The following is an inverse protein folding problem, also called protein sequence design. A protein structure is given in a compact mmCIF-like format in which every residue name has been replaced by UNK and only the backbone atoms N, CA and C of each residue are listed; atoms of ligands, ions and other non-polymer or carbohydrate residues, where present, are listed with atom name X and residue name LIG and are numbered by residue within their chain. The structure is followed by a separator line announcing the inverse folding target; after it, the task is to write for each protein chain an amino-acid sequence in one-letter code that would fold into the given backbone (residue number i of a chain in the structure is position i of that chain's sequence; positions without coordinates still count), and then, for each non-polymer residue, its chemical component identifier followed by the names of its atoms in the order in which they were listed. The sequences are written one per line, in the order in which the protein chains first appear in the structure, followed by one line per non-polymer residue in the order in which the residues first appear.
data_IF_046826164673
#
_entry.id   IF_046826164673
#
_cell.length_a   1.000
_cell.length_b   1.000
_cell.length_c   1.000
_cell.angle_alpha   90.00
_cell.angle_beta   90.00
_cell.angle_gamma   90.00
#
_symmetry.space_group_name_H-M   'P 1'
#
loop_
_entity.id
_entity.type
_entity.pdbx_description
1 polymer ?
#
# COMPACT_ATOMS: atom_id res chain seq x y z
N UNK A 1 31.00 -20.62 14.65
CA UNK A 1 31.46 -19.29 14.46
C UNK A 1 31.24 -18.54 15.30
N UNK A 2 31.71 -17.04 15.47
CA UNK A 2 31.54 -15.94 16.41
C UNK A 2 29.95 -15.22 15.56
N UNK A 3 29.50 -14.54 16.61
CA UNK A 3 28.43 -13.58 16.01
C UNK A 3 28.33 -12.95 14.83
N UNK A 4 29.48 -12.39 14.36
CA UNK A 4 30.46 -11.61 13.18
C UNK A 4 29.92 -12.46 12.17
N UNK A 5 30.57 -13.54 12.34
CA UNK A 5 30.75 -14.46 11.06
C UNK A 5 29.44 -14.87 11.05
N UNK A 6 28.30 -15.05 11.96
CA UNK A 6 26.72 -15.47 11.79
C UNK A 6 25.91 -14.37 11.28
N UNK A 7 26.58 -13.33 11.44
CA UNK A 7 25.70 -11.74 11.01
C UNK A 7 26.36 -11.45 9.34
N UNK A 8 27.66 -11.54 8.87
CA UNK A 8 27.73 -11.70 7.92
C UNK A 8 27.68 -12.60 6.84
N UNK A 9 27.17 -13.95 7.14
CA UNK A 9 26.57 -14.91 6.89
C UNK A 9 25.29 -14.49 6.54
N UNK A 10 24.07 -14.37 7.24
CA UNK A 10 22.48 -14.22 7.43
C UNK A 10 22.90 -13.01 6.37
N UNK A 11 23.42 -11.80 6.23
CA UNK A 11 23.28 -10.62 5.35
C UNK A 11 23.42 -11.29 3.55
N UNK A 12 24.56 -12.32 3.44
CA UNK A 12 24.99 -13.01 2.39
C UNK A 12 23.59 -13.85 2.06
N UNK A 13 22.90 -14.42 3.04
CA UNK A 13 21.85 -15.31 2.65
C UNK A 13 20.42 -14.28 2.40
N UNK A 14 20.35 -13.46 3.11
CA UNK A 14 19.42 -12.18 2.51
C UNK A 14 19.35 -11.97 1.45
N UNK A 15 20.60 -11.64 0.94
CA UNK A 15 21.09 -11.04 -0.29
C UNK A 15 20.42 -11.97 -2.00
N UNK A 16 21.03 -13.31 -1.32
CA UNK A 16 20.17 -14.27 -2.04
C UNK A 16 19.08 -14.70 -2.07
N UNK A 17 18.23 -14.04 -1.23
CA UNK A 17 16.56 -14.31 -0.86
C UNK A 17 16.62 -15.54 -0.41
N UNK A 18 17.58 -16.27 0.73
CA UNK A 18 17.08 -17.13 1.30
C UNK A 18 16.61 -16.86 3.01
N UNK A 19 15.32 -16.42 3.23
CA UNK A 19 15.28 -15.48 4.23
C UNK A 19 15.28 -16.20 5.77
N UNK A 20 14.46 -17.64 5.18
CA UNK A 20 14.66 -18.39 6.72
C UNK A 20 15.88 -18.93 7.34
N UNK A 21 17.03 -19.26 6.13
CA UNK A 21 18.33 -19.46 6.36
C UNK A 21 19.18 -17.90 6.81
N UNK A 22 18.53 -16.96 6.31
CA UNK A 22 19.26 -15.92 6.75
C UNK A 22 19.06 -15.58 8.10
N UNK A 23 17.92 -15.67 8.51
CA UNK A 23 16.98 -15.83 9.95
C UNK A 23 17.57 -16.45 10.67
N UNK A 24 17.76 -17.59 10.43
CA UNK A 24 18.41 -18.93 11.60
C UNK A 24 20.00 -18.22 11.96
N UNK A 25 20.59 -18.11 10.68
CA UNK A 25 22.29 -17.32 11.15
C UNK A 25 21.93 -16.09 11.98
N UNK A 26 21.01 -15.12 12.05
CA UNK A 26 20.79 -14.22 12.38
C UNK A 26 20.09 -14.26 13.89
N UNK A 27 19.38 -15.21 13.94
CA UNK A 27 19.15 -15.46 15.67
C UNK A 27 20.20 -16.19 16.23
N UNK A 28 20.98 -17.47 15.56
CA UNK A 28 22.31 -17.96 15.71
C UNK A 28 23.48 -16.41 16.46
N UNK A 29 23.49 -15.67 15.76
CA UNK A 29 24.47 -14.42 16.25
C UNK A 29 23.60 -13.98 17.47
N UNK A 30 22.52 -13.68 17.67
CA UNK A 30 21.73 -13.21 18.66
C UNK A 30 22.50 -13.97 19.62
N UNK A 31 21.96 -15.20 19.67
CA UNK A 31 22.24 -16.21 20.42
C UNK A 31 23.75 -16.02 21.46
N UNK A 32 24.53 -15.72 20.47
CA UNK A 32 26.10 -15.46 20.67
C UNK A 32 26.45 -14.37 21.45
N UNK A 33 25.73 -13.18 20.91
CA UNK A 33 25.92 -11.90 20.97
C UNK A 33 24.33 -10.53 20.73
N UNK A 34 23.73 -10.78 21.83
CA UNK A 34 22.21 -10.11 21.26
C UNK A 34 22.78 -8.61 21.35
N UNK A 35 21.75 -8.01 20.32
CA UNK A 35 21.73 -6.66 19.69
C UNK A 35 20.70 -6.17 18.92
N UNK A 36 19.77 -4.65 19.43
CA UNK A 36 18.77 -4.42 18.71
C UNK A 36 19.24 -4.48 16.76
N UNK A 37 20.16 -4.80 16.44
CA UNK A 37 20.71 -4.63 14.89
C UNK A 37 20.25 -6.09 14.46
N UNK A 38 20.57 -6.90 14.94
CA UNK A 38 20.29 -8.39 15.03
C UNK A 38 18.90 -8.72 15.02
N UNK A 39 17.77 -8.21 15.98
CA UNK A 39 16.62 -8.23 16.40
C UNK A 39 15.69 -7.52 14.96
N UNK A 40 16.40 -6.71 14.49
CA UNK A 40 15.86 -5.65 13.14
C UNK A 40 16.33 -7.00 12.36
N UNK A 41 17.15 -7.25 11.84
CA UNK A 41 17.37 -8.55 10.85
C UNK A 41 16.64 -9.06 10.55
N UNK A 42 16.39 -10.32 12.21
CA UNK A 42 15.23 -11.34 11.88
C UNK A 42 14.23 -11.09 11.55
N UNK A 43 13.11 -9.76 12.30
CA UNK A 43 12.21 -9.26 11.48
C UNK A 43 12.54 -8.79 10.26
N UNK A 44 13.44 -8.45 9.48
CA UNK A 44 13.30 -8.28 8.46
C UNK A 44 12.97 -8.88 7.60
N UNK A 45 14.10 -10.26 7.84
CA UNK A 45 13.63 -11.48 7.45
C UNK A 45 12.35 -12.45 7.55
N UNK A 46 11.34 -11.54 8.21
CA UNK A 46 9.77 -12.47 8.45
C UNK A 46 8.93 -11.58 7.24
N UNK A 47 9.48 -9.79 7.42
CA UNK A 47 8.61 -9.03 6.51
C UNK A 47 8.74 -9.23 4.95
N UNK A 48 10.52 -9.64 4.69
CA UNK A 48 10.90 -10.42 3.38
C UNK A 48 9.70 -11.28 2.78
N UNK A 49 9.75 -12.24 3.52
CA UNK A 49 8.95 -13.38 3.05
C UNK A 49 7.61 -13.28 2.04
N UNK A 50 6.69 -12.17 2.63
CA UNK A 50 5.60 -11.53 1.87
C UNK A 50 6.04 -10.20 0.56
N UNK A 51 6.88 -9.41 1.42
CA UNK A 51 7.25 -8.41 0.52
C UNK A 51 8.93 -8.31 -0.25
N UNK A 52 9.12 -9.67 -0.95
CA UNK A 52 10.50 -9.70 -0.97
C UNK A 52 11.00 -8.68 -2.48
N UNK A 53 10.15 -8.41 -2.95
CA UNK A 53 10.89 -7.10 -3.59
C UNK A 53 11.00 -5.78 -3.30
N UNK A 54 9.91 -5.28 -2.64
CA UNK A 54 10.23 -4.28 -1.89
C UNK A 54 11.91 -4.10 -0.70
N UNK A 55 11.82 -5.45 0.02
CA UNK A 55 12.36 -5.32 0.89
C UNK A 55 13.70 -5.64 0.43
N UNK A 56 14.07 -6.20 -0.55
CA UNK A 56 15.34 -6.00 -1.35
C UNK A 56 16.01 -5.17 -1.96
N UNK A 57 14.70 -4.25 -2.61
CA UNK A 57 15.16 -2.91 -3.10
C UNK A 57 15.38 -1.80 -2.27
N UNK A 58 14.80 -1.34 -1.29
CA UNK A 58 15.31 -1.01 -0.14
C UNK A 58 16.57 -1.40 0.39
N UNK A 59 16.92 -2.66 1.01
CA UNK A 59 17.89 -3.16 1.52
C UNK A 59 18.72 -2.61 0.88
N UNK A 60 18.97 -2.73 -0.46
CA UNK A 60 20.65 -2.50 -1.58
C UNK A 60 21.13 -0.98 -1.38
N UNK A 61 20.15 -0.17 -1.39
CA UNK A 61 20.04 1.22 -1.33
C UNK A 61 20.30 1.64 0.29
N UNK A 62 19.88 1.26 1.27
CA UNK A 62 20.04 1.35 2.49
C UNK A 62 21.85 0.60 2.67
N UNK A 63 21.84 -0.66 2.74
CA UNK A 63 23.06 -0.86 3.40
C UNK A 63 24.55 -0.33 2.47
N UNK A 64 24.46 -0.09 1.31
CA UNK A 64 24.99 0.64 0.31
C UNK A 64 25.75 2.14 0.84
N UNK A 65 24.95 2.75 1.89
CA UNK A 65 25.17 3.57 2.47
C UNK A 65 26.24 3.40 3.84
N UNK A 66 27.55 3.75 4.22
CA UNK A 66 28.04 3.75 5.17
C UNK A 66 27.60 4.76 6.24
N UNK A 67 26.16 4.18 6.50
CA UNK A 67 26.40 5.12 8.03
C UNK A 67 26.29 4.07 9.35
N UNK A 68 26.80 4.93 10.18
CA UNK A 68 27.07 4.10 11.63
C UNK A 68 25.92 3.45 12.31
N UNK A 69 24.49 3.32 11.80
CA UNK A 69 23.50 2.67 12.36
C UNK A 69 22.64 2.05 11.47
N UNK A 70 23.00 0.68 11.68
CA UNK A 70 22.56 0.14 10.75
C UNK A 70 21.31 -0.28 11.14
N UNK A 71 20.67 -0.36 12.71
CA UNK A 71 19.65 -0.76 12.99
C UNK A 71 18.50 -0.25 12.62
N UNK A 72 18.64 1.55 13.01
CA UNK A 72 17.79 2.64 11.95
C UNK A 72 17.73 2.63 10.83
N UNK A 73 18.66 2.09 10.29
CA UNK A 73 18.72 2.27 8.49
C UNK A 73 17.50 0.48 8.22
N UNK A 74 17.41 -0.33 8.85
CA UNK A 74 16.50 -1.67 8.77
C UNK A 74 15.42 -1.16 9.59
N UNK A 75 15.27 -0.64 10.80
CA UNK A 75 13.97 -0.31 11.17
C UNK A 75 13.32 0.52 9.92
N UNK A 76 13.95 1.43 9.62
CA UNK A 76 12.77 2.08 8.78
C UNK A 76 12.57 1.66 7.26
N UNK A 77 13.69 0.45 6.69
CA UNK A 77 12.90 -0.66 5.46
C UNK A 77 11.75 -1.11 6.11
N UNK A 78 11.70 -1.98 7.44
CA UNK A 78 10.34 -2.37 7.91
C UNK A 78 9.45 -1.53 7.59
N UNK A 79 9.50 -0.35 8.18
CA UNK A 79 8.56 0.59 8.83
C UNK A 79 7.91 1.42 7.02
N UNK A 80 8.26 1.15 6.32
CA UNK A 80 8.63 1.25 5.18
C UNK A 80 7.47 0.33 4.17
N UNK A 81 7.97 -0.88 4.47
CA UNK A 81 6.87 -2.05 3.59
C UNK A 81 5.75 -1.88 4.32
N UNK A 82 6.08 -2.13 5.98
CA UNK A 82 5.17 -2.61 6.32
C UNK A 82 3.90 -1.19 6.89
N UNK A 83 4.27 -0.19 6.54
CA UNK A 83 3.47 1.09 6.69
C UNK A 83 2.70 1.21 4.75
N UNK A 84 3.55 0.57 3.65
CA UNK A 84 2.53 0.26 2.88
C UNK A 84 1.65 -0.94 2.90
N UNK A 85 2.41 -1.73 3.34
CA UNK A 85 1.37 -3.19 3.99
C UNK A 85 -0.17 -2.10 4.98
N UNK A 86 0.07 -1.73 5.75
CA UNK A 86 -0.89 -1.05 6.44
C UNK A 86 -1.55 -0.19 5.82
N UNK A 87 -1.56 0.62 4.77
CA UNK A 87 -1.97 1.37 4.00
C UNK A 87 -2.86 0.62 2.66
N UNK A 88 -2.09 -0.78 2.37
CA UNK A 88 -2.82 -2.01 1.70
C UNK A 88 -3.57 -2.96 2.69
N UNK A 89 -3.35 -3.02 3.83
CA UNK A 89 -4.02 -3.79 4.71
C UNK A 89 -4.60 -3.31 5.91
N UNK A 90 -5.20 -1.90 5.69
CA UNK A 90 -6.49 -1.80 6.23
C UNK A 90 -7.25 -2.97 5.80
N UNK A 91 -7.79 -3.63 6.66
CA UNK A 91 -8.82 -4.74 6.43
C UNK A 91 -9.76 -4.32 5.81
N UNK A 92 -9.69 -4.89 4.77
CA UNK A 92 -11.02 -4.72 4.35
C UNK A 92 -11.66 -5.88 4.66
N UNK A 93 -12.73 -4.98 6.12
CA UNK A 93 -13.85 -6.14 6.26
C UNK A 93 -14.72 -6.50 5.42
N UNK A 94 -13.95 -7.48 4.59
CA UNK A 94 -15.32 -8.26 3.20
C UNK A 94 -16.45 -8.56 3.56
N UNK A 95 -16.86 -8.37 4.99
CA UNK A 95 -17.88 -8.45 5.23
C UNK A 95 -18.86 -7.90 5.18
N UNK A 96 -18.89 -6.50 4.85
CA UNK A 96 -19.83 -5.59 3.96
C UNK A 96 -19.01 -4.83 2.75
N UNK A 97 -18.02 -5.58 2.12
CA UNK A 97 -17.94 -4.89 0.69
C UNK A 97 -18.05 -5.78 -0.11
N UNK A 98 -18.58 -4.46 -1.52
CA UNK A 98 -19.10 -5.38 -2.53
C UNK A 98 -18.27 -5.19 -3.59
N UNK A 99 -18.35 -5.54 -4.92
CA UNK A 99 -17.54 -5.30 -6.11
C UNK A 99 -17.88 -3.92 -6.75
N UNK A 100 -17.49 -3.53 -7.39
CA UNK A 100 -18.33 -2.53 -8.28
C UNK A 100 -19.00 -2.96 -9.46
N UNK A 101 -18.64 -4.30 -9.40
CA UNK A 101 -19.72 -4.84 -10.24
C UNK A 101 -21.00 -5.29 -9.99
N UNK A 102 -21.13 -5.71 -8.66
CA UNK A 102 -22.26 -5.97 -7.48
C UNK A 102 -22.90 -4.66 -7.53
N UNK A 103 -22.15 -3.23 -7.61
CA UNK A 103 -22.89 -2.24 -7.35
C UNK A 103 -23.39 -2.01 -8.74
N UNK A 104 -22.90 -2.14 -10.03
CA UNK A 104 -23.64 -1.77 -11.22
C UNK A 104 -24.95 -2.46 -10.98
N UNK A 105 -24.86 -4.10 -10.56
CA UNK A 105 -26.11 -4.72 -10.96
C UNK A 105 -26.86 -4.13 -9.71
N UNK A 106 -26.91 -3.90 -8.37
CA UNK A 106 -27.67 -3.01 -7.76
C UNK A 106 -28.49 -1.88 -8.21
N UNK A 107 -27.70 -1.27 -9.00
CA UNK A 107 -27.88 0.56 -9.65
C UNK A 107 -28.92 0.03 -10.65
N UNK A 108 -28.95 -1.15 -11.92
CA UNK A 108 -29.27 -1.51 -12.36
C UNK A 108 -30.59 -2.22 -12.06
N UNK A 109 -30.82 -2.78 -11.18
CA UNK A 109 -31.87 -3.45 -10.21
C UNK A 109 -32.71 -2.28 -9.68
N UNK A 110 -32.41 -0.77 -9.31
CA UNK A 110 -33.24 -0.01 -8.94
C UNK A 110 -33.38 0.93 -9.57
N UNK A 111 -32.57 0.79 -10.26
CA UNK A 111 -33.01 2.24 -11.74
C UNK A 111 -32.54 3.44 -11.10
N UNK A 112 -32.15 3.83 -9.71
CA UNK A 112 -31.40 5.13 -9.34
C UNK A 112 -30.15 4.64 -8.55
N UNK A 113 -29.36 5.46 -8.73
CA UNK A 113 -27.81 5.53 -8.33
C UNK A 113 -27.89 6.04 -6.67
N UNK A 114 -28.49 7.38 -6.90
CA UNK A 114 -28.25 8.13 -5.79
C UNK A 114 -29.03 7.31 -4.32
N UNK A 115 -30.26 6.94 -4.66
CA UNK A 115 -30.68 5.61 -3.66
C UNK A 115 -30.13 5.11 -3.18
N UNK A 116 -29.14 3.89 -4.02
CA UNK A 116 -28.37 2.71 -4.47
C UNK A 116 -27.45 3.35 -3.41
N UNK A 117 -26.63 4.30 -3.83
CA UNK A 117 -25.43 4.72 -2.97
C UNK A 117 -25.57 5.17 -1.38
N UNK A 118 -26.70 5.81 -1.62
CA UNK A 118 -26.80 6.38 -0.26
C UNK A 118 -27.21 4.77 1.04
N UNK A 119 -27.78 4.28 -0.10
CA UNK A 119 -28.29 2.90 1.27
C UNK A 119 -26.68 1.89 1.42
N UNK A 120 -25.63 2.07 0.76
CA UNK A 120 -24.27 1.64 0.83
C UNK A 120 -23.10 2.05 1.55
N UNK A 121 -22.94 3.35 1.22
CA UNK A 121 -22.19 4.62 1.88
C UNK A 121 -21.68 4.03 2.66
N UNK A 122 -22.37 4.52 3.97
CA UNK A 122 -22.23 3.99 5.38
C UNK A 122 -21.60 2.67 5.89
N UNK A 123 -22.04 2.23 5.63
CA UNK A 123 -22.05 0.39 5.66
C UNK A 123 -21.17 -0.58 4.86
N UNK A 124 -20.70 0.09 3.39
CA UNK A 124 -20.62 -1.21 2.20
C UNK A 124 -18.91 0.03 1.67
N UNK A 125 -18.05 -0.78 1.65
CA UNK A 125 -16.54 -0.34 1.38
C UNK A 125 -16.43 -0.63 -0.39
N UNK A 126 -17.11 0.01 -1.39
CA UNK A 126 -17.14 -0.46 -2.85
C UNK A 126 -15.48 -0.78 -3.41
N UNK A 127 -15.33 -1.95 -3.42
CA UNK A 127 -13.68 -2.60 -4.08
C UNK A 127 -13.90 -2.39 -5.47
N UNK A 128 -12.85 -1.50 -6.32
CA UNK A 128 -12.49 -1.08 -7.51
C UNK A 128 -11.10 -2.00 -7.75
N UNK A 129 -11.06 -2.60 -8.50
CA UNK A 129 -9.36 -2.98 -8.78
C UNK A 129 -9.22 -3.00 -10.06
N UNK A 130 -9.85 -2.37 -10.87
CA UNK A 130 -9.39 -1.46 -12.41
C UNK A 130 -9.89 -0.06 -12.41
N UNK A 131 -9.23 0.41 -13.50
CA UNK A 131 -8.89 2.27 -13.83
C UNK A 131 -10.22 2.11 -14.74
N UNK A 132 -10.46 1.45 -15.69
CA UNK A 132 -11.94 1.85 -15.62
C UNK A 132 -13.13 1.84 -15.48
N UNK A 133 -12.82 1.19 -14.06
CA UNK A 133 -14.10 0.89 -13.46
C UNK A 133 -14.41 1.62 -12.66
N UNK A 134 -13.03 2.24 -11.92
CA UNK A 134 -13.12 3.84 -10.82
C UNK A 134 -12.89 5.42 -11.55
N UNK A 135 -12.65 5.14 -13.11
CA UNK A 135 -13.06 6.41 -13.87
C UNK A 135 -14.85 6.33 -14.03
N UNK A 136 -15.61 5.08 -14.14
CA UNK A 136 -16.94 5.34 -14.36
C UNK A 136 -17.86 5.59 -13.20
N UNK A 137 -17.32 4.95 -11.78
CA UNK A 137 -17.75 5.17 -10.76
C UNK A 137 -17.41 6.80 -10.20
N UNK A 138 -16.42 7.55 -10.33
CA UNK A 138 -16.28 9.11 -10.18
C UNK A 138 -16.90 9.46 -10.74
N UNK A 139 -17.12 9.27 -12.31
CA UNK A 139 -18.14 9.78 -13.15
C UNK A 139 -19.49 9.71 -12.52
N UNK A 140 -19.71 8.16 -12.46
CA UNK A 140 -21.17 8.52 -11.61
C UNK A 140 -21.70 9.68 -10.22
N UNK A 141 -20.65 9.43 -9.37
CA UNK A 141 -20.96 10.28 -8.09
C UNK A 141 -20.97 11.59 -8.34
N UNK A 142 -20.16 12.27 -9.55
CA UNK A 142 -20.23 13.86 -9.95
C UNK A 142 -21.27 13.90 -10.54
N UNK A 143 -21.87 12.97 -11.41
CA UNK A 143 -23.63 13.22 -12.08
C UNK A 143 -24.51 13.13 -11.05
N UNK A 144 -23.73 12.46 -9.99
CA UNK A 144 -25.31 12.38 -9.47
C UNK A 144 -24.87 13.75 -8.00
N UNK A 145 -24.01 14.15 -7.88
CA UNK A 145 -23.58 15.53 -6.81
C UNK A 145 -23.44 15.26 -6.10
N UNK A 146 -22.60 14.17 -5.45
CA UNK A 146 -21.54 13.38 -4.89
C UNK A 146 -19.92 14.29 -5.18
N UNK A 147 -19.66 15.23 -5.20
CA UNK A 147 -18.76 15.74 -5.80
C UNK A 147 -17.56 15.89 -5.46
N UNK A 148 -17.21 16.18 -4.29
CA UNK A 148 -16.47 15.86 -3.27
C UNK A 148 -15.92 14.55 -2.87
N UNK A 149 -16.79 13.63 -2.93
CA UNK A 149 -16.62 12.02 -2.71
C UNK A 149 -15.45 11.88 -3.61
N UNK A 150 -16.00 11.87 -5.25
CA UNK A 150 -15.19 11.38 -6.75
C UNK A 150 -14.05 12.49 -6.50
N UNK A 151 -13.96 13.33 -5.87
CA UNK A 151 -12.64 13.77 -5.83
C UNK A 151 -12.01 13.37 -4.83
N UNK A 152 -11.97 12.92 -3.74
CA UNK A 152 -11.60 12.55 -2.59
C UNK A 152 -10.89 10.53 -3.12
N UNK A 153 -12.00 9.74 -3.94
CA UNK A 153 -11.72 8.73 -4.55
C UNK A 153 -10.12 9.21 -5.40
N UNK A 154 -9.92 10.18 -6.09
CA UNK A 154 -9.03 10.12 -6.92
C UNK A 154 -7.97 10.57 -6.54
N UNK A 155 -7.79 11.61 -5.56
CA UNK A 155 -6.72 12.12 -4.68
C UNK A 155 -6.03 10.59 -3.77
N UNK A 156 -7.13 10.28 -3.20
CA UNK A 156 -6.48 8.92 -2.32
C UNK A 156 -5.52 7.91 -3.06
N UNK A 157 -6.26 7.78 -4.31
CA UNK A 157 -5.91 6.64 -5.52
C UNK A 157 -4.78 7.72 -6.75
N UNK A 158 -4.41 8.58 -6.73
CA UNK A 158 -3.76 9.50 -7.21
C UNK A 158 -1.93 8.53 -7.23
N UNK A 159 -1.53 7.66 -6.74
CA UNK A 159 -0.31 7.19 -6.60
C UNK A 159 -0.76 6.07 -7.20
N UNK A 160 -2.02 5.93 -8.12
CA UNK A 160 -2.51 4.61 -9.55
C UNK A 160 -2.13 4.81 -10.23
N UNK A 161 -2.71 6.73 -10.78
CA UNK A 161 -2.87 7.33 -11.86
C UNK A 161 -1.72 8.26 -12.60
N UNK A 162 -0.47 7.99 -11.76
CA UNK A 162 0.44 9.09 -12.16
C UNK A 162 0.67 8.70 -13.72
N UNK A 163 0.69 9.73 -14.52
CA UNK A 163 0.82 10.17 -16.04
C UNK A 163 -0.74 9.65 -16.58
N UNK A 164 -1.35 9.20 -16.21
CA UNK A 164 -2.82 9.28 -16.71
C UNK A 164 -3.45 10.56 -17.45
N UNK A 165 -3.35 11.23 -18.56
CA UNK A 165 -4.09 12.41 -19.15
C UNK A 165 -5.64 12.40 -18.93
N UNK A 166 -6.22 11.47 -18.96
CA UNK A 166 -7.55 11.40 -18.89
C UNK A 166 -7.80 11.94 -17.61
N UNK A 167 -7.22 11.34 -16.79
CA UNK A 167 -7.14 11.70 -15.24
C UNK A 167 -6.88 12.76 -14.91
N UNK A 168 -5.73 13.32 -15.22
CA UNK A 168 -5.37 14.46 -15.38
C UNK A 168 -6.23 15.81 -15.66
N UNK A 169 -6.97 15.48 -16.97
CA UNK A 169 -7.82 15.94 -17.61
C UNK A 169 -9.38 16.55 -16.29
N UNK A 170 -9.50 15.25 -16.06
CA UNK A 170 -10.70 14.85 -15.17
C UNK A 170 -10.82 15.72 -13.94
N UNK A 171 -9.19 15.91 -13.08
CA UNK A 171 -8.84 16.11 -11.96
C UNK A 171 -8.64 18.06 -12.33
N UNK A 172 -8.65 18.79 -13.55
CA UNK A 172 -8.37 19.60 -14.17
C UNK A 172 -9.62 20.28 -14.11
N UNK A 173 -10.39 19.73 -14.99
CA UNK A 173 -11.91 20.27 -15.08
C UNK A 173 -12.78 20.14 -14.11
N UNK A 174 -12.72 19.30 -12.80
CA UNK A 174 -13.41 19.27 -11.56
C UNK A 174 -12.95 20.54 -11.02
N UNK A 175 -11.74 20.57 -10.79
CA UNK A 175 -10.79 22.01 -9.83
C UNK A 175 -10.49 23.39 -11.09
N UNK A 176 -11.25 23.41 -11.78
CA UNK A 176 -12.01 24.23 -12.57
C UNK A 176 -12.93 24.82 -12.21
N UNK A 177 -13.92 23.81 -12.09
CA UNK A 177 -15.20 24.28 -11.96
C UNK A 177 -15.56 24.82 -10.36
N UNK A 178 -14.70 24.83 -9.25
CA UNK A 178 -14.91 24.91 -8.11
C UNK A 178 -14.29 27.45 -8.19
N UNK A 179 -13.60 27.86 -9.23
CA UNK A 179 -13.40 29.07 -8.96
C UNK A 179 -14.25 29.69 -9.59
N UNK A 180 -15.71 29.21 -10.32
CA UNK A 180 -16.82 29.62 -11.24
C UNK A 180 -18.09 29.41 -10.82
N UNK A 181 -18.02 29.24 -9.59
CA UNK A 181 -19.47 29.14 -8.87
C UNK A 181 -19.27 30.18 -7.54
N UNK A 182 -18.26 30.88 -7.62
CA UNK A 182 -18.32 31.95 -6.70
C UNK A 182 -18.21 33.50 -7.34
N UNK A 183 -18.83 33.46 -7.83
CA UNK A 183 -19.28 34.90 -8.72
C UNK A 183 -20.69 35.09 -8.64
#
# INVERSE_FOLDING_TARGET
MNSDEYRNLGIKLLKRRKFDMAKACFSLAYEASASDELLSFIELCEVAKSNADDVMGLFDIYIGTKTSDQTSNIQEIINLVTQSDQELNEKIDYEDAITYLDFKELVKNSGDFKAVFSSIIFSTRVVITNKDDLLEFVENLIKNGYKEMGLNYLESSANIFLGDVKIEKIIKDLGLKNENSAR
#
